data_IF_617344317518
#
_entry.id   IF_617344317518
#
_cell.length_a   1.000
_cell.length_b   1.000
_cell.length_c   1.000
_cell.angle_alpha   90.00
_cell.angle_beta   90.00
_cell.angle_gamma   90.00
#
_symmetry.space_group_name_H-M   'P 1'
#
loop_
_entity.id
_entity.type
_entity.pdbx_description
1 polymer ?
#
# COMPACT_ATOMS: atom_id res chain seq x y z
N UNK A 1 10.44 -5.98 21.91
CA UNK A 1 11.10 -5.75 20.73
C UNK A 1 10.12 -5.19 20.26
N UNK A 2 10.25 -3.38 20.19
CA UNK A 2 9.83 -2.86 19.30
C UNK A 2 9.82 -2.83 17.65
N UNK A 3 9.22 -3.30 16.66
CA UNK A 3 9.33 -3.04 15.43
C UNK A 3 9.25 -1.78 15.33
N UNK A 4 10.22 -1.38 15.01
CA UNK A 4 10.46 -0.04 14.22
C UNK A 4 9.73 -0.05 12.98
N UNK A 5 8.57 0.08 12.63
CA UNK A 5 7.69 0.47 11.63
C UNK A 5 8.42 1.60 10.98
N UNK A 6 9.10 1.12 9.56
CA UNK A 6 9.32 1.48 8.19
C UNK A 6 9.45 3.11 8.43
N UNK A 7 10.06 4.28 7.94
CA UNK A 7 10.17 5.60 8.55
C UNK A 7 8.60 6.63 7.57
N UNK A 8 8.54 5.28 6.44
CA UNK A 8 7.52 5.84 5.60
C UNK A 8 5.82 5.40 5.94
N UNK A 9 6.08 4.46 6.82
CA UNK A 9 4.40 3.66 7.55
C UNK A 9 4.21 4.95 8.53
N UNK A 10 4.76 5.84 9.16
CA UNK A 10 4.41 7.00 9.70
C UNK A 10 3.49 8.38 8.72
N UNK A 11 3.35 8.19 7.86
CA UNK A 11 3.26 8.97 7.12
C UNK A 11 1.37 8.80 7.14
N UNK A 12 1.28 7.20 6.77
CA UNK A 12 -0.40 6.84 7.43
C UNK A 12 -1.22 7.29 8.35
N UNK A 13 -0.14 6.92 9.21
CA UNK A 13 -0.48 7.33 10.85
C UNK A 13 -0.71 8.72 11.01
N UNK A 14 0.52 9.80 10.27
CA UNK A 14 0.25 11.02 10.92
C UNK A 14 -1.25 11.40 9.76
N UNK A 15 -1.20 11.30 8.68
CA UNK A 15 -2.31 11.58 7.90
C UNK A 15 -3.84 11.23 8.62
N UNK A 16 -3.92 10.27 9.26
CA UNK A 16 -5.08 9.76 10.05
C UNK A 16 -5.22 10.80 11.04
N UNK A 17 -4.38 10.80 11.88
CA UNK A 17 -4.29 11.44 13.89
C UNK A 17 -4.70 12.96 13.03
N UNK A 18 -3.46 13.70 12.07
CA UNK A 18 -3.52 14.82 12.36
C UNK A 18 -5.27 15.54 11.48
N UNK A 19 -5.66 14.64 10.51
CA UNK A 19 -7.04 14.66 10.06
C UNK A 19 -7.94 14.84 11.10
N UNK A 20 -7.98 14.29 11.76
CA UNK A 20 -9.05 14.35 13.43
C UNK A 20 -8.46 15.28 14.09
N UNK A 21 -7.38 15.74 14.28
CA UNK A 21 -7.37 16.78 15.21
C UNK A 21 -7.81 18.10 14.43
N UNK A 22 -7.93 18.47 13.41
CA UNK A 22 -8.07 19.31 12.11
C UNK A 22 -9.38 19.86 12.03
N UNK A 23 -10.40 18.32 12.28
CA UNK A 23 -11.83 18.70 12.02
C UNK A 23 -12.15 18.82 13.53
N UNK A 24 -11.54 18.04 14.30
CA UNK A 24 -11.95 18.44 15.80
C UNK A 24 -11.75 20.07 16.40
N UNK A 25 -10.84 20.77 15.51
CA UNK A 25 -10.87 21.94 15.66
C UNK A 25 -11.31 23.28 14.72
N UNK A 26 -12.41 23.07 14.19
CA UNK A 26 -13.08 23.50 13.48
C UNK A 26 -13.71 24.66 13.86
N UNK A 27 -13.87 24.71 15.42
CA UNK A 27 -14.87 25.53 15.84
C UNK A 27 -14.57 27.33 15.78
N UNK A 28 -13.21 27.00 15.74
CA UNK A 28 -12.23 28.66 15.59
C UNK A 28 -11.07 28.88 14.43
N UNK A 29 -11.00 29.96 13.79
CA UNK A 29 -9.87 30.77 13.01
C UNK A 29 -9.47 30.72 13.86
N UNK A 30 -8.46 30.13 14.57
CA UNK A 30 -7.31 30.07 15.72
C UNK A 30 -6.40 29.95 14.58
N UNK A 31 -5.19 30.71 15.25
CA UNK A 31 -3.35 30.28 14.44
C UNK A 31 -3.23 29.25 14.49
N UNK A 32 -3.70 28.25 15.41
CA UNK A 32 -3.38 27.17 15.27
C UNK A 32 -4.21 26.30 14.61
N UNK A 33 -5.51 26.48 14.44
CA UNK A 33 -6.72 25.73 13.57
C UNK A 33 -5.86 25.92 11.82
N UNK A 34 -5.12 27.29 11.35
CA UNK A 34 -4.39 27.54 10.71
C UNK A 34 -2.87 26.80 10.15
N UNK A 35 -2.64 26.41 11.42
CA UNK A 35 -1.13 25.95 11.50
C UNK A 35 -1.49 24.30 11.12
N UNK A 36 -2.43 23.62 11.69
CA UNK A 36 -2.65 22.59 11.90
C UNK A 36 -3.48 22.22 9.75
N UNK A 37 -3.76 23.38 9.36
CA UNK A 37 -4.10 22.92 8.01
C UNK A 37 -3.26 22.92 7.13
N UNK A 38 -1.64 23.56 7.22
CA UNK A 38 -0.68 23.66 6.49
C UNK A 38 -0.29 22.83 6.86
N UNK A 39 0.55 22.04 8.09
CA UNK A 39 1.07 21.04 8.15
C UNK A 39 -0.11 19.61 7.63
N UNK A 40 -1.43 19.64 7.96
CA UNK A 40 -2.39 18.19 7.35
C UNK A 40 -1.85 18.44 5.61
N UNK A 41 -1.55 19.07 4.61
CA UNK A 41 -1.26 19.36 3.26
C UNK A 41 0.51 18.95 3.53
N UNK A 42 0.95 18.90 4.10
CA UNK A 42 2.20 18.53 4.10
C UNK A 42 2.44 17.28 4.42
N UNK A 43 1.15 16.20 5.27
CA UNK A 43 1.71 14.95 5.65
C UNK A 43 0.60 14.50 4.58
N UNK A 44 0.03 15.15 4.12
CA UNK A 44 -1.11 14.53 2.28
C UNK A 44 0.19 14.18 1.72
N UNK A 45 1.44 14.70 1.18
CA UNK A 45 2.20 15.04 0.25
C UNK A 45 3.37 14.21 0.54
N UNK A 46 3.38 14.14 1.98
CA UNK A 46 4.36 13.16 2.82
C UNK A 46 3.61 11.49 2.13
N UNK A 47 2.68 11.43 2.98
CA UNK A 47 1.46 9.87 2.45
C UNK A 47 1.45 9.70 0.99
N UNK A 48 1.14 10.63 -0.36
CA UNK A 48 1.31 10.43 -1.88
C UNK A 48 3.23 10.32 -1.61
N UNK A 49 3.42 10.52 -1.46
CA UNK A 49 5.08 10.54 -1.72
C UNK A 49 5.59 9.34 -1.42
N UNK A 50 5.24 8.28 -0.56
CA UNK A 50 5.55 7.19 -0.13
C UNK A 50 4.40 6.04 -0.61
N UNK A 51 3.41 6.38 -1.56
CA UNK A 51 2.52 5.57 -1.92
C UNK A 51 2.98 5.43 -3.58
N UNK A 52 3.34 6.42 -3.77
CA UNK A 52 4.56 6.71 -5.37
C UNK A 52 5.90 5.42 -4.94
N UNK A 53 6.72 5.65 -4.07
CA UNK A 53 7.50 4.74 -3.54
C UNK A 53 7.06 3.27 -3.79
N UNK A 54 5.87 3.04 -3.01
CA UNK A 54 5.46 1.57 -2.93
C UNK A 54 4.95 1.17 -4.78
N UNK A 55 4.06 2.13 -5.44
CA UNK A 55 4.43 1.63 -7.00
C UNK A 55 5.41 1.67 -7.48
N UNK A 56 6.28 2.80 -7.72
CA UNK A 56 7.50 2.73 -8.27
C UNK A 56 8.52 1.35 -7.74
N UNK A 57 8.44 0.84 -6.55
CA UNK A 57 8.90 -0.62 -6.42
C UNK A 57 8.39 -1.75 -6.68
N UNK A 58 6.85 -1.70 -7.25
CA UNK A 58 6.38 -2.23 -7.92
C UNK A 58 7.08 -2.65 -9.67
N UNK A 59 6.88 -1.39 -10.40
CA UNK A 59 6.85 -1.27 -11.43
C UNK A 59 8.66 -1.55 -12.04
N UNK A 60 9.85 -1.02 -10.83
CA UNK A 60 10.93 -1.21 -11.25
C UNK A 60 11.62 -2.44 -10.62
N UNK A 61 10.81 -3.69 -10.26
CA UNK A 61 11.16 -5.08 -9.26
C UNK A 61 12.29 -5.28 -10.00
N UNK A 62 13.30 -5.70 -9.66
CA UNK A 62 14.40 -6.96 -10.16
C UNK A 62 13.76 -8.12 -9.57
N UNK A 63 13.92 -9.10 -10.75
CA UNK A 63 13.98 -10.51 -9.91
C UNK A 63 14.79 -11.11 -9.71
N UNK A 64 15.35 -11.79 -7.87
CA UNK A 64 16.10 -12.15 -7.64
C UNK A 64 16.43 -13.83 -8.41
N UNK A 65 18.00 -13.27 -8.61
CA UNK A 65 18.64 -14.42 -9.87
C UNK A 65 19.27 -15.49 -8.84
N UNK A 66 19.13 -15.63 -7.40
CA UNK A 66 19.98 -16.44 -6.89
C UNK A 66 18.81 -17.16 -6.19
N UNK A 67 17.81 -17.09 -5.61
CA UNK A 67 16.98 -18.04 -4.88
C UNK A 67 16.22 -18.63 -6.22
N UNK A 68 15.92 -19.87 -5.73
CA UNK A 68 14.91 -21.02 -5.98
C UNK A 68 13.42 -20.90 -5.54
N UNK A 69 12.31 -20.45 -6.30
CA UNK A 69 10.96 -20.53 -5.62
C UNK A 69 11.26 -18.91 -4.80
N UNK A 70 9.63 -18.25 -5.32
CA UNK A 70 9.64 -17.30 -4.09
C UNK A 70 8.60 -16.28 -4.86
N UNK A 71 7.62 -16.09 -3.66
CA UNK A 71 6.54 -14.79 -4.03
C UNK A 71 7.75 -13.63 -4.80
N UNK A 72 7.39 -12.78 -5.37
CA UNK A 72 8.41 -11.85 -5.73
C UNK A 72 7.53 -10.95 -4.63
N UNK A 73 8.94 -10.35 -4.21
CA UNK A 73 9.34 -9.45 -3.20
C UNK A 73 8.86 -8.41 -3.19
N UNK A 74 7.65 -7.58 -3.86
CA UNK A 74 6.68 -6.74 -3.69
C UNK A 74 5.03 -7.21 -3.94
N UNK A 75 5.08 -8.43 -4.19
CA UNK A 75 4.39 -9.15 -3.66
C UNK A 75 4.21 -9.51 -1.70
N UNK A 76 4.97 -9.65 -1.46
CA UNK A 76 5.27 -9.94 0.25
C UNK A 76 5.27 -8.46 0.71
N UNK A 77 6.08 -7.59 0.50
CA UNK A 77 5.71 -6.33 0.90
C UNK A 77 4.77 -5.98 0.87
N UNK A 78 3.76 -6.09 -0.48
CA UNK A 78 2.09 -5.25 -0.42
C UNK A 78 1.45 -6.62 0.58
N UNK A 79 1.72 -7.55 1.18
CA UNK A 79 0.81 -7.93 2.05
C UNK A 79 0.60 -7.39 3.26
N UNK A 80 2.57 -7.25 3.72
CA UNK A 80 2.50 -6.44 5.22
C UNK A 80 2.10 -4.83 5.13
N UNK A 81 2.11 -4.58 4.10
CA UNK A 81 1.87 -3.14 3.75
C UNK A 81 0.10 -2.91 3.98
N UNK A 82 -0.64 -3.66 3.39
CA UNK A 82 -1.93 -3.86 3.27
C UNK A 82 -3.01 -3.90 4.38
N UNK A 83 -2.06 -4.96 5.05
CA UNK A 83 -2.75 -5.58 6.77
C UNK A 83 -2.44 -3.82 7.54
N UNK A 84 -1.31 -3.51 7.56
CA UNK A 84 -1.08 -2.16 8.37
C UNK A 84 -1.68 -1.26 7.90
N UNK A 85 -2.02 -0.68 6.59
CA UNK A 85 -2.43 0.68 5.82
C UNK A 85 -3.96 0.29 6.60
N UNK A 86 -4.75 -0.87 6.23
CA UNK A 86 -6.06 -1.14 6.65
C UNK A 86 -6.22 -1.07 8.13
N UNK A 87 -5.67 -1.60 9.10
CA UNK A 87 -6.11 -1.36 10.63
C UNK A 87 -5.39 0.36 10.66
N UNK A 88 -4.66 1.19 9.76
CA UNK A 88 -4.87 2.32 10.83
C UNK A 88 -5.72 2.96 9.75
N UNK A 89 -6.23 2.87 8.58
CA UNK A 89 -7.40 3.74 7.95
C UNK A 89 -8.74 3.03 8.29
N UNK A 90 -9.04 1.90 8.96
CA UNK A 90 -10.40 1.37 8.90
C UNK A 90 -11.29 2.61 9.16
N UNK A 91 -12.18 2.44 9.06
CA UNK A 91 -13.56 3.66 9.42
C UNK A 91 -12.51 5.60 9.76
N UNK A 92 -12.25 6.08 9.05
CA UNK A 92 -11.61 6.92 8.87
C UNK A 92 -11.82 7.97 7.74
N UNK A 93 -11.84 9.40 7.54
CA UNK A 93 -12.52 10.48 6.85
C UNK A 93 -11.36 10.08 5.52
N UNK A 94 -10.20 9.51 5.53
CA UNK A 94 -9.24 9.48 4.83
C UNK A 94 -9.19 8.27 4.29
N UNK A 95 -9.85 7.24 4.21
CA UNK A 95 -10.19 5.73 3.69
C UNK A 95 -9.95 6.13 2.24
N UNK A 96 -10.73 7.28 1.68
CA UNK A 96 -10.80 7.27 0.44
C UNK A 96 -9.59 7.18 -0.35
N UNK A 97 -8.31 8.20 0.08
CA UNK A 97 -6.92 8.47 0.04
C UNK A 97 -6.83 6.95 -0.21
N UNK A 98 -6.88 6.07 0.79
CA UNK A 98 -5.67 5.06 1.02
C UNK A 98 -6.44 3.93 -0.65
N UNK A 99 -7.82 4.19 -0.45
CA UNK A 99 -8.57 3.10 -1.57
C UNK A 99 -7.80 3.48 -2.79
N UNK A 100 -7.92 4.74 -3.30
CA UNK A 100 -7.02 5.14 -4.48
C UNK A 100 -5.93 3.94 -5.01
N UNK A 101 -4.90 4.55 -4.37
CA UNK A 101 -3.76 4.09 -3.83
C UNK A 101 -3.46 2.39 -4.08
N UNK A 102 -4.82 1.91 -2.74
CA UNK A 102 -4.81 0.22 -2.98
C UNK A 102 -5.23 -0.18 -4.03
N UNK A 103 -6.12 0.55 -5.22
CA UNK A 103 -6.43 -0.10 -6.80
C UNK A 103 -4.73 0.02 -7.40
N UNK A 104 -4.74 1.38 -7.61
CA UNK A 104 -3.29 1.20 -8.22
C UNK A 104 -2.50 0.46 -8.12
N UNK A 105 -2.12 -0.09 -6.54
CA UNK A 105 -0.89 -0.84 -6.14
C UNK A 105 -1.34 -2.30 -6.97
N UNK A 106 -2.35 -2.85 -6.51
CA UNK A 106 -2.90 -3.51 -6.83
C UNK A 106 -3.24 -4.21 -8.15
N UNK A 107 -3.01 -3.15 -9.29
CA UNK A 107 -3.39 -3.09 -10.43
C UNK A 107 -1.90 -3.37 -11.23
N UNK A 108 -0.95 -2.58 -10.76
CA UNK A 108 0.24 -2.79 -10.96
C UNK A 108 0.55 -4.38 -10.58
N UNK A 109 0.52 -4.81 -9.45
CA UNK A 109 0.81 -5.97 -9.15
C UNK A 109 0.48 -7.05 -10.29
N UNK A 110 -1.04 -6.85 -10.44
CA UNK A 110 -1.33 -8.06 -11.39
C UNK A 110 -0.26 -7.78 -12.80
N UNK A 111 -0.04 -6.42 -12.72
CA UNK A 111 0.38 -6.41 -14.32
C UNK A 111 1.90 -6.60 -14.66
N UNK A 112 2.56 -6.82 -13.93
CA UNK A 112 3.94 -7.08 -13.40
C UNK A 112 4.44 -8.44 -12.83
N UNK A 113 3.27 -9.18 -12.52
CA UNK A 113 3.45 -10.71 -11.80
C UNK A 113 3.88 -11.41 -13.11
N UNK A 114 3.41 -11.06 -14.77
CA UNK A 114 3.57 -12.10 -15.79
C UNK A 114 5.27 -11.33 -16.45
N UNK A 115 5.16 -10.50 -16.13
CA UNK A 115 6.29 -9.81 -17.12
C UNK A 115 7.54 -10.43 -15.94
N UNK A 116 7.80 -9.99 -15.12
CA UNK A 116 8.75 -10.48 -14.13
C UNK A 116 8.96 -12.28 -13.74
N UNK A 117 7.81 -12.75 -14.05
CA UNK A 117 7.81 -14.26 -14.05
C UNK A 117 8.23 -14.88 -15.25
N UNK A 118 8.61 -14.29 -16.32
CA UNK A 118 9.54 -14.49 -17.46
C UNK A 118 10.73 -14.23 -17.18
N UNK A 119 11.28 -13.57 -16.75
CA UNK A 119 12.44 -13.00 -15.80
C UNK A 119 13.66 -14.31 -14.65
N UNK A 120 12.80 -14.90 -14.58
CA UNK A 120 13.03 -15.74 -13.49
C UNK A 120 13.66 -17.04 -13.54
N UNK A 121 15.26 -16.88 -13.72
CA UNK A 121 15.94 -17.84 -13.99
C UNK A 121 15.84 -18.98 -13.62
N UNK A 122 15.30 -19.15 -12.79
CA UNK A 122 15.49 -20.88 -11.91
C UNK A 122 13.97 -21.80 -11.61
N UNK A 123 12.98 -20.85 -11.75
CA UNK A 123 11.58 -21.56 -11.42
C UNK A 123 10.99 -21.22 -12.78
N UNK A 124 10.15 -22.09 -13.33
CA UNK A 124 9.08 -22.02 -14.56
C UNK A 124 7.70 -20.72 -14.19
N UNK A 125 7.99 -20.41 -15.40
CA UNK A 125 7.47 -19.14 -15.24
C UNK A 125 5.85 -18.83 -14.69
N UNK A 126 5.23 -20.00 -15.05
CA UNK A 126 3.88 -20.73 -14.89
C UNK A 126 3.75 -20.98 -13.27
N UNK A 127 4.75 -21.37 -12.40
CA UNK A 127 4.80 -21.58 -10.92
C UNK A 127 5.17 -20.23 -10.13
N UNK A 128 5.52 -19.82 -11.20
CA UNK A 128 5.74 -18.12 -10.12
C UNK A 128 4.90 -17.63 -10.09
N UNK A 129 3.82 -17.67 -11.51
CA UNK A 129 2.81 -16.84 -11.52
C UNK A 129 1.78 -17.30 -10.68
N UNK A 130 1.54 -18.78 -10.91
CA UNK A 130 0.26 -19.45 -9.81
C UNK A 130 0.64 -19.03 -8.40
N UNK A 131 1.88 -19.21 -7.42
CA UNK A 131 2.35 -18.69 -6.49
C UNK A 131 1.45 -17.31 -6.09
N UNK A 132 2.75 -16.53 -7.04
CA UNK A 132 2.23 -15.09 -6.81
C UNK A 132 0.62 -15.13 -7.08
N UNK A 133 -0.50 -15.14 -8.20
CA UNK A 133 -1.42 -15.05 -8.24
C UNK A 133 -2.36 -15.32 -6.90
N UNK A 134 -1.97 -16.71 -6.82
CA UNK A 134 -2.97 -17.30 -5.67
C UNK A 134 -2.93 -16.48 -4.04
N UNK A 135 -1.48 -16.43 -3.85
CA UNK A 135 -1.02 -15.02 -2.88
C UNK A 135 -1.81 -13.99 -2.52
N UNK A 136 -1.69 -13.11 -4.00
CA UNK A 136 -2.91 -12.10 -3.99
C UNK A 136 -4.47 -12.37 -3.99
N UNK A 137 -4.84 -13.38 -5.03
CA UNK A 137 -6.23 -13.75 -4.28
C UNK A 137 -6.65 -14.09 -2.70
N UNK A 138 -5.53 -14.76 -2.44
CA UNK A 138 -6.02 -15.11 -0.66
C UNK A 138 -5.98 -14.29 0.33
N UNK A 139 -4.92 -13.01 -0.09
CA UNK A 139 -4.61 -11.49 0.61
C UNK A 139 -5.91 -10.89 0.89
N UNK A 140 -6.04 -10.64 -0.81
CA UNK A 140 -7.51 -9.74 -1.29
C UNK A 140 -8.76 -10.16 -0.79
N UNK A 141 -8.71 -11.50 -0.65
CA UNK A 141 -10.52 -12.00 -0.18
C UNK A 141 -10.31 -12.09 1.84
N UNK A 142 -9.08 -11.79 2.23
CA UNK A 142 -9.03 -11.35 3.64
C UNK A 142 -9.07 -9.98 4.02
N UNK A 143 -8.57 -9.33 3.60
CA UNK A 143 -8.53 -7.52 3.82
C UNK A 143 -10.29 -6.93 3.63
N UNK A 144 -11.03 -7.66 2.76
CA UNK A 144 -12.28 -7.52 3.06
C UNK A 144 -12.67 -5.92 2.23
N UNK A 145 -11.91 -5.26 1.45
CA UNK A 145 -11.82 -4.01 1.16
C UNK A 145 -12.81 -3.79 -0.38
N UNK A 146 -14.00 -3.23 -0.34
CA UNK A 146 -14.74 -3.26 -0.89
C UNK A 146 -14.56 -2.56 -2.41
N UNK A 147 -13.27 -1.90 -2.38
CA UNK A 147 -13.00 -1.22 -3.55
C UNK A 147 -12.50 -2.42 -4.32
N UNK A 148 -11.21 -3.09 -3.70
CA UNK A 148 -10.73 -4.07 -4.55
C UNK A 148 -11.25 -5.45 -4.84
N UNK A 149 -12.92 -5.76 -4.55
CA UNK A 149 -13.53 -6.80 -5.27
C UNK A 149 -13.94 -6.77 -6.66
N UNK A 150 -13.75 -6.53 -7.20
CA UNK A 150 -13.28 -6.05 -8.91
C UNK A 150 -12.27 -6.84 -9.17
N UNK A 151 -11.20 -6.97 -8.64
CA UNK A 151 -9.59 -7.12 -8.77
C UNK A 151 -9.99 -7.89 -8.15
N UNK A 152 -10.56 -9.31 -7.72
CA UNK A 152 -10.52 -10.37 -7.28
C UNK A 152 -10.59 -11.60 -8.14
N UNK A 153 -11.09 -10.64 -9.54
CA UNK A 153 -12.03 -11.87 -10.44
C UNK A 153 -11.49 -12.50 -11.68
N UNK A 154 -10.31 -11.11 -11.56
CA UNK A 154 -9.17 -11.23 -12.86
C UNK A 154 -8.05 -12.04 -12.58
#
# INVERSE_FOLDING_TARGET
>A
MYSLEPPSSYSLYVLVRLTQHVMSAQEGQSFLSMTFASALIHVKRNFDKFMNLQLQSIQEAKVPKRSKCGLLPYVENFEEFAVTAESIFKKTERRNDLDKWLVKLVEAIFEYIPVNAMDHAKTPHQVVKMENYHRMHSLLSQLKVGVLEQLKKD
#
